data_IF_984542794898
#
_entry.id   IF_984542794898
#
_cell.length_a   1.000
_cell.length_b   1.000
_cell.length_c   1.000
_cell.angle_alpha   90.00
_cell.angle_beta   90.00
_cell.angle_gamma   90.00
#
_symmetry.space_group_name_H-M   'P 1'
#
loop_
_entity.id
_entity.type
_entity.pdbx_description
1 polymer ?
#
# COMPACT_ATOMS: atom_id res chain seq x y z
N UNK A 1 11.44 11.06 0.89
CA UNK A 1 11.78 10.75 -0.79
C UNK A 1 10.75 9.68 -1.00
N UNK A 2 9.99 9.73 -1.80
CA UNK A 2 8.84 9.27 -2.37
C UNK A 2 8.76 8.50 -3.96
N UNK A 3 8.70 7.34 -3.92
CA UNK A 3 9.02 6.35 -5.06
C UNK A 3 7.89 5.81 -5.49
N UNK A 4 7.51 6.15 -6.77
CA UNK A 4 6.47 5.45 -7.32
C UNK A 4 6.61 3.94 -7.62
N UNK A 5 5.72 3.30 -6.84
CA UNK A 5 5.44 1.84 -7.29
C UNK A 5 4.50 1.15 -7.96
N UNK A 6 3.50 1.81 -8.26
CA UNK A 6 3.07 1.42 -9.70
C UNK A 6 1.70 2.62 -10.55
N UNK A 7 1.67 2.51 -11.74
CA UNK A 7 0.92 3.94 -12.05
C UNK A 7 -0.42 3.00 -12.78
N UNK A 8 -1.77 3.44 -12.56
CA UNK A 8 -2.84 2.76 -13.44
C UNK A 8 -2.86 4.05 -14.60
N UNK A 9 -1.66 4.13 -15.62
CA UNK A 9 -1.85 4.86 -16.37
C UNK A 9 -2.85 4.82 -17.30
N UNK A 10 -3.05 2.88 -17.64
CA UNK A 10 -3.80 2.35 -18.55
C UNK A 10 -5.18 2.35 -18.11
N UNK A 11 -5.59 2.63 -16.93
CA UNK A 11 -7.10 2.57 -16.32
C UNK A 11 -7.85 4.15 -16.66
N UNK A 12 -9.23 4.38 -17.13
CA UNK A 12 -9.58 5.66 -17.23
C UNK A 12 -9.36 6.50 -15.56
N UNK A 13 -9.32 5.74 -14.37
CA UNK A 13 -8.77 6.23 -13.47
C UNK A 13 -7.33 6.21 -13.41
N UNK A 14 -6.94 7.52 -13.17
CA UNK A 14 -5.32 7.71 -13.07
C UNK A 14 -4.37 7.17 -11.76
N UNK A 15 -5.20 6.17 -10.81
CA UNK A 15 -4.45 6.18 -9.43
C UNK A 15 -2.93 5.70 -9.43
N UNK A 16 -2.43 5.65 -8.64
CA UNK A 16 -1.48 5.61 -8.43
C UNK A 16 -0.65 4.97 -6.57
N UNK A 17 0.31 3.76 -6.96
CA UNK A 17 0.95 3.38 -5.14
C UNK A 17 2.14 4.18 -5.28
N UNK A 18 2.61 5.18 -4.35
CA UNK A 18 3.19 5.32 -3.73
C UNK A 18 4.17 5.31 -2.37
N UNK A 19 5.41 5.01 -2.44
CA UNK A 19 5.92 4.59 -1.01
C UNK A 19 6.88 5.85 -0.33
N UNK A 20 6.40 6.03 0.91
CA UNK A 20 6.91 7.04 1.31
C UNK A 20 7.93 6.52 2.50
N UNK A 21 8.52 5.08 2.20
CA UNK A 21 9.25 4.76 3.11
C UNK A 21 10.44 5.00 3.32
N UNK A 22 11.34 4.85 4.26
CA UNK A 22 12.93 5.55 4.18
C UNK A 22 13.46 4.43 3.45
N UNK A 23 14.93 4.92 3.08
CA UNK A 23 15.81 3.83 2.18
C UNK A 23 16.17 2.82 3.20
N UNK A 24 16.13 1.43 2.71
CA UNK A 24 16.17 0.43 3.37
C UNK A 24 15.38 -0.16 4.21
N UNK A 25 13.86 0.66 4.81
CA UNK A 25 12.80 0.07 5.44
C UNK A 25 12.51 -1.24 5.68
N UNK A 26 12.48 -1.85 6.63
CA UNK A 26 12.30 -3.25 6.94
C UNK A 26 11.46 -3.61 7.70
N UNK A 27 10.42 -2.57 8.54
CA UNK A 27 9.77 -2.70 9.71
C UNK A 27 8.59 -2.68 8.79
N UNK A 28 6.85 -3.01 9.76
CA UNK A 28 6.01 -2.46 9.68
C UNK A 28 5.47 -1.20 8.90
N UNK A 29 4.37 -1.83 7.98
CA UNK A 29 4.28 -0.77 6.64
C UNK A 29 3.01 -0.75 7.05
N UNK A 30 2.50 0.32 6.34
CA UNK A 30 0.30 0.87 6.66
C UNK A 30 0.69 1.09 5.07
N UNK A 31 -0.23 0.48 4.14
CA UNK A 31 -1.19 0.65 3.00
C UNK A 31 -2.21 1.93 3.16
N UNK A 32 -2.37 2.96 2.85
CA UNK A 32 -3.29 4.12 3.07
C UNK A 32 -4.19 4.68 1.70
N UNK A 33 -5.23 4.85 1.65
CA UNK A 33 -5.88 5.42 0.88
C UNK A 33 -5.56 7.05 0.37
N UNK A 34 -5.28 8.15 -0.44
CA UNK A 34 -5.87 9.83 -0.09
C UNK A 34 -6.31 10.05 0.79
N UNK A 35 -7.55 9.79 1.91
CA UNK A 35 -8.52 10.15 2.41
C UNK A 35 -7.51 9.37 4.07
N UNK A 36 -6.04 9.17 3.97
CA UNK A 36 -6.00 8.80 5.07
C UNK A 36 -6.89 7.36 5.86
N UNK A 37 -7.08 6.77 5.20
CA UNK A 37 -8.02 4.99 5.28
C UNK A 37 -6.94 4.46 4.98
N UNK A 38 -6.84 3.47 6.19
CA UNK A 38 -5.86 2.11 6.20
C UNK A 38 -6.62 1.43 5.42
N UNK A 39 -5.83 0.77 4.36
CA UNK A 39 -6.25 -0.61 3.59
C UNK A 39 -5.50 -1.58 4.24
N UNK A 40 -4.03 -1.56 4.42
CA UNK A 40 -3.70 -2.86 5.41
C UNK A 40 -2.57 -2.21 6.11
N UNK A 41 -2.30 -3.02 7.37
CA UNK A 41 -0.79 -2.81 7.66
C UNK A 41 -0.29 -4.06 7.86
N UNK A 42 0.90 -4.22 7.65
CA UNK A 42 1.61 -5.55 7.14
C UNK A 42 3.16 -5.52 7.75
N UNK A 43 3.94 -6.43 8.01
CA UNK A 43 5.20 -6.86 8.52
C UNK A 43 6.29 -5.96 7.83
N UNK A 44 6.05 -5.85 6.64
CA UNK A 44 7.25 -5.66 5.49
C UNK A 44 6.67 -4.99 4.57
N UNK A 45 7.80 -4.23 3.93
CA UNK A 45 7.80 -3.32 2.66
C UNK A 45 6.86 -4.39 1.46
N UNK A 46 7.96 -5.55 1.07
CA UNK A 46 7.34 -6.17 0.26
C UNK A 46 6.00 -6.66 -0.16
N UNK A 47 5.11 -7.28 1.48
CA UNK A 47 3.76 -7.31 1.02
C UNK A 47 2.96 -6.04 0.50
N UNK A 48 3.64 -4.93 1.01
CA UNK A 48 2.57 -3.29 1.06
C UNK A 48 2.75 -3.03 -0.25
N UNK A 49 3.61 -3.38 -1.17
CA UNK A 49 3.87 -2.59 -2.37
C UNK A 49 2.96 -3.79 -3.00
N UNK A 50 2.87 -5.29 -3.06
CA UNK A 50 2.21 -6.13 -3.63
C UNK A 50 0.18 -5.96 -3.44
N UNK A 51 0.09 -5.39 -1.74
CA UNK A 51 -1.04 -4.78 -1.47
C UNK A 51 -1.53 -3.36 -2.15
N UNK A 52 -0.80 -2.66 -2.52
CA UNK A 52 -0.51 -1.31 -2.89
C UNK A 52 -0.52 -1.47 -4.37
N UNK A 53 -0.22 -2.14 -4.98
CA UNK A 53 -0.39 -2.45 -6.83
C UNK A 53 -1.60 -3.27 -7.19
N UNK A 54 -2.27 -4.23 -6.53
CA UNK A 54 -3.25 -4.14 -6.79
C UNK A 54 -4.30 -3.55 -6.02
N UNK A 55 -4.21 -3.05 -4.92
CA UNK A 55 -4.79 -1.66 -4.44
C UNK A 55 -5.63 -0.82 -5.64
N UNK A 56 -4.83 -0.42 -6.14
CA UNK A 56 -4.52 0.84 -7.37
C UNK A 56 -5.68 -0.15 -8.69
N UNK A 57 -5.70 -1.28 -8.90
CA UNK A 57 -6.03 -1.85 -9.78
C UNK A 57 -8.30 -2.13 -9.67
N UNK A 58 -8.70 -2.56 -10.88
CA UNK A 58 -9.74 -2.27 -10.80
C UNK A 58 -10.76 -3.42 -9.98
N UNK A 59 -9.78 -4.97 -9.98
CA UNK A 59 -10.33 -5.50 -8.75
C UNK A 59 -10.10 -5.02 -6.80
N UNK A 60 -8.83 -4.02 -6.97
CA UNK A 60 -8.97 -3.55 -5.97
C UNK A 60 -9.98 -2.03 -5.55
N UNK A 61 -9.79 -1.39 -6.29
CA UNK A 61 -10.83 -0.07 -6.57
C UNK A 61 -10.45 0.90 -4.96
N UNK A 62 -10.08 0.78 -4.64
CA UNK A 62 -8.86 1.93 -3.46
C UNK A 62 -8.72 3.24 -4.00
N UNK A 63 -8.42 3.26 -5.41
CA UNK A 63 -8.20 4.26 -5.91
C UNK A 63 -6.24 4.93 -5.66
N UNK A 64 -5.91 5.94 -5.68
CA UNK A 64 -4.61 6.10 -5.24
C UNK A 64 -4.53 5.70 -4.07
N UNK A 65 -3.15 5.05 -3.48
CA UNK A 65 -3.07 4.65 -2.21
C UNK A 65 -0.80 4.90 -2.09
N UNK A 66 -0.60 5.36 -0.69
CA UNK A 66 0.59 5.34 -0.12
C UNK A 66 1.39 4.60 0.73
N UNK A 67 2.25 3.95 0.90
CA UNK A 67 3.00 3.09 1.70
C UNK A 67 3.82 3.90 2.56
N UNK A 68 3.58 3.72 3.74
CA UNK A 68 3.95 4.14 4.87
C UNK A 68 4.51 3.65 6.03
N UNK A 69 5.36 3.80 6.81
CA UNK A 69 5.68 3.58 8.09
C UNK A 69 4.54 2.84 8.73
N UNK A 70 4.14 1.98 9.81
CA UNK A 70 3.42 2.15 10.19
C UNK A 70 3.22 2.93 11.49
N UNK A 71 2.28 3.82 12.26
CA UNK A 71 2.16 4.35 13.03
C UNK A 71 1.81 4.22 14.61
N UNK A 72 2.37 4.25 15.59
CA UNK A 72 2.05 3.73 16.59
C UNK A 72 0.68 3.27 17.08
N UNK A 73 0.68 2.43 17.27
CA UNK A 73 -0.53 1.90 17.78
C UNK A 73 -1.36 1.08 16.32
N UNK A 74 -0.81 1.09 15.13
CA UNK A 74 -1.10 0.21 14.56
C UNK A 74 -0.86 -0.92 14.52
N UNK A 75 -1.95 -2.06 14.03
CA UNK A 75 -1.42 -3.26 14.53
C UNK A 75 -1.59 -3.77 13.47
N UNK A 76 -0.90 -4.69 13.18
CA UNK A 76 -1.12 -6.03 12.30
C UNK A 76 -2.29 -6.34 11.66
N UNK A 77 -2.37 -6.02 10.10
CA UNK A 77 -3.93 -6.50 9.59
C UNK A 77 -3.88 -7.64 9.42
N UNK A 78 -2.89 -7.73 8.28
CA UNK A 78 -2.38 -8.87 7.27
C UNK A 78 -1.15 -9.52 7.83
N UNK A 79 -0.74 -10.54 7.46
CA UNK A 79 0.71 -11.03 7.44
C UNK A 79 0.84 -11.29 5.90
N UNK A 80 0.74 -11.69 5.14
CA UNK A 80 0.74 -12.04 3.84
C UNK A 80 -0.27 -11.32 2.98
N UNK A 81 0.32 -11.26 1.63
CA UNK A 81 -0.56 -10.88 0.56
C UNK A 81 -2.24 -11.42 0.39
N UNK A 82 -1.99 -12.77 0.02
CA UNK A 82 -3.34 -13.68 0.22
C UNK A 82 -3.81 -13.51 1.69
N UNK A 83 -4.20 -13.42 2.46
CA UNK A 83 -4.57 -13.11 3.70
C UNK A 83 -5.49 -11.42 3.49
N UNK A 84 -4.90 -10.83 2.54
CA UNK A 84 -5.78 -9.51 2.34
C UNK A 84 -6.95 -9.93 1.31
N UNK A 85 -5.88 -10.25 -0.28
CA UNK A 85 -6.69 -10.86 -1.27
C UNK A 85 -8.25 -11.17 -1.38
N UNK A 86 -7.93 -12.24 -0.08
CA UNK A 86 -9.32 -12.86 0.11
C UNK A 86 -9.77 -13.19 1.68
#
# INVERSE_FOLDING_TARGET
MSILISDGSETLDAATAISELPDSYTGHCSVVTINEEIVATVPNPQIAFSIACYAIGTEGGYGSVYVRPAKDGEILTHTDFDSWAY
#
